data_IF_186278497990
#
_entry.id   IF_186278497990
#
_cell.length_a   1.000
_cell.length_b   1.000
_cell.length_c   1.000
_cell.angle_alpha   90.00
_cell.angle_beta   90.00
_cell.angle_gamma   90.00
#
_symmetry.space_group_name_H-M   'P 1'
#
loop_
_entity.id
_entity.type
_entity.pdbx_description
1 polymer ?
#
# COMPACT_ATOMS: atom_id res chain seq x y z
N UNK A 1 16.28 3.21 -14.38
CA UNK A 1 14.99 2.76 -15.07
C UNK A 1 14.36 4.12 -14.46
N UNK A 2 13.27 4.95 -14.84
CA UNK A 2 12.75 6.53 -14.37
C UNK A 2 11.66 5.47 -13.35
N UNK A 3 10.85 7.02 -12.48
CA UNK A 3 9.91 6.82 -11.22
C UNK A 3 8.68 6.24 -11.82
N UNK A 4 7.62 4.78 -11.88
CA UNK A 4 6.37 5.04 -12.66
C UNK A 4 5.33 5.71 -11.48
N UNK A 5 4.02 6.52 -12.90
CA UNK A 5 2.85 7.31 -12.44
C UNK A 5 2.34 6.65 -13.02
N UNK A 6 1.05 6.20 -12.35
CA UNK A 6 -0.56 5.66 -12.34
C UNK A 6 -1.10 6.26 -11.99
N UNK A 7 -2.78 6.71 -12.65
CA UNK A 7 -3.61 7.46 -12.18
C UNK A 7 -4.74 5.71 -11.18
N UNK A 8 -4.99 6.44 -9.95
CA UNK A 8 -6.32 5.13 -9.60
C UNK A 8 -7.34 4.73 -10.63
N UNK A 9 -8.03 3.45 -10.41
CA UNK A 9 -8.44 2.83 -11.13
C UNK A 9 -9.28 1.95 -10.21
N UNK A 10 -9.62 1.77 -8.98
CA UNK A 10 -10.64 1.17 -8.00
C UNK A 10 -11.07 2.97 -7.09
N UNK A 11 -12.75 2.36 -7.10
CA UNK A 11 -13.22 3.17 -7.45
C UNK A 11 -13.54 3.86 -5.27
N UNK A 12 -13.06 2.10 -4.47
CA UNK A 12 -13.44 2.26 -2.83
C UNK A 12 -12.42 3.12 -2.36
N UNK A 13 -11.44 3.33 -2.80
CA UNK A 13 -10.16 4.48 -2.05
C UNK A 13 -9.72 5.60 -3.50
N UNK A 14 -9.83 6.92 -3.25
CA UNK A 14 -9.39 7.81 -3.88
C UNK A 14 -7.80 7.53 -3.61
N UNK A 15 -7.10 6.79 -4.52
CA UNK A 15 -5.70 6.09 -4.05
C UNK A 15 -4.89 7.38 -4.74
N UNK A 16 -5.37 8.32 -5.76
CA UNK A 16 -4.92 9.62 -5.82
C UNK A 16 -4.88 11.05 -4.75
N UNK A 17 -5.61 10.99 -4.44
CA UNK A 17 -5.79 11.67 -2.76
C UNK A 17 -4.94 11.15 -1.95
N UNK A 18 -4.96 9.97 -1.54
CA UNK A 18 -3.76 9.33 -0.99
C UNK A 18 -2.76 9.46 -1.18
N UNK A 19 -2.32 9.32 -2.64
CA UNK A 19 -0.62 9.29 -3.00
C UNK A 19 -0.50 10.64 -3.06
N UNK A 20 -1.44 11.52 -3.40
CA UNK A 20 -0.88 13.18 -3.36
C UNK A 20 -0.60 13.75 -1.44
N UNK A 21 -1.70 13.10 -0.75
CA UNK A 21 -1.51 13.46 0.60
C UNK A 21 0.03 12.93 1.66
N UNK A 22 0.11 11.59 0.61
CA UNK A 22 1.70 10.62 1.43
C UNK A 22 2.81 11.45 0.84
N UNK A 23 2.55 11.95 -0.39
CA UNK A 23 3.73 12.96 -0.90
C UNK A 23 3.81 13.66 0.15
N UNK A 24 2.94 14.87 0.59
CA UNK A 24 3.08 16.16 1.00
C UNK A 24 3.73 15.66 3.18
N UNK A 25 3.65 14.37 2.71
CA UNK A 25 4.15 13.64 4.56
C UNK A 25 5.10 12.99 4.73
N UNK A 26 5.52 12.33 3.42
CA UNK A 26 6.29 11.39 3.73
C UNK A 26 7.19 11.73 2.62
N UNK A 27 6.75 12.43 1.48
CA UNK A 27 7.53 12.54 0.00
C UNK A 27 8.66 11.67 0.09
N UNK A 28 9.83 11.54 -0.45
CA UNK A 28 11.11 11.02 -0.95
C UNK A 28 11.57 9.72 0.03
N UNK A 29 10.13 9.35 1.18
CA UNK A 29 10.69 8.25 1.98
C UNK A 29 9.56 7.24 1.24
N UNK A 30 8.67 7.66 0.46
CA UNK A 30 7.97 6.83 -0.12
C UNK A 30 8.70 5.77 -1.40
N UNK A 31 8.70 4.81 -1.38
CA UNK A 31 9.31 3.74 -1.81
C UNK A 31 8.64 2.86 -3.80
N UNK A 32 7.24 2.60 -2.74
CA UNK A 32 6.37 2.08 -3.93
C UNK A 32 4.66 2.07 -3.24
N UNK A 33 3.91 2.83 -4.22
CA UNK A 33 2.35 2.59 -4.15
C UNK A 33 1.81 1.81 -5.06
N UNK A 34 1.02 0.99 -4.53
CA UNK A 34 -0.18 0.36 -5.84
C UNK A 34 -1.83 0.49 -4.89
N UNK A 35 -2.69 0.02 -5.63
CA UNK A 35 -4.11 -0.20 -5.22
C UNK A 35 -3.78 -1.50 -5.71
N UNK A 36 -4.94 -2.08 -4.97
CA UNK A 36 -5.41 -3.47 -5.44
C UNK A 36 -6.49 -4.33 -4.93
N UNK A 37 -7.28 -5.21 -5.42
CA UNK A 37 -8.17 -6.36 -5.60
C UNK A 37 -7.77 -7.64 -5.72
N UNK A 38 -8.99 -8.47 -5.17
CA UNK A 38 -8.90 -9.92 -5.21
C UNK A 38 -8.48 -10.53 -6.56
N UNK A 39 -8.31 -9.93 -7.80
CA UNK A 39 -8.20 -10.27 -9.28
C UNK A 39 -6.87 -9.60 -9.80
N UNK A 40 -6.91 -8.08 -9.27
CA UNK A 40 -5.68 -7.72 -10.34
C UNK A 40 -4.72 -6.51 -9.48
N UNK A 41 -4.08 -5.84 -9.92
CA UNK A 41 -2.94 -4.13 -8.61
C UNK A 41 -2.76 -3.29 -10.00
N UNK A 42 -2.94 -2.33 -9.47
CA UNK A 42 -2.78 -0.94 -10.13
C UNK A 42 -1.08 -0.49 -9.69
N UNK A 43 0.10 -0.21 -10.14
CA UNK A 43 1.24 0.02 -9.44
C UNK A 43 1.18 1.83 -9.74
N UNK A 44 0.56 2.81 -9.13
CA UNK A 44 0.36 4.48 -9.29
C UNK A 44 1.96 5.03 -9.03
N UNK A 45 3.01 4.04 -7.94
CA UNK A 45 4.43 4.74 -7.79
C UNK A 45 4.64 3.93 -7.54
N UNK A 46 6.24 4.12 -8.18
CA UNK A 46 7.62 3.52 -7.69
C UNK A 46 8.90 4.36 -7.75
N UNK A 47 9.07 4.40 -7.19
CA UNK A 47 10.70 5.46 -6.92
C UNK A 47 11.75 4.15 -7.29
N UNK A 48 12.33 4.94 -8.00
CA UNK A 48 13.68 4.35 -8.60
C UNK A 48 15.05 3.56 -7.90
N UNK A 49 14.92 4.34 -6.85
CA UNK A 49 15.76 2.68 -5.51
C UNK A 49 15.03 1.65 -5.09
N UNK A 50 13.58 1.49 -5.15
CA UNK A 50 12.86 0.31 -5.23
C UNK A 50 13.10 -0.28 -6.92
N UNK A 51 12.86 0.26 -7.91
CA UNK A 51 13.38 -0.03 -9.10
C UNK A 51 14.98 -1.26 -9.13
N UNK A 52 15.98 -0.21 -8.69
CA UNK A 52 17.18 -0.79 -8.46
C UNK A 52 17.39 -1.83 -7.98
N UNK A 53 16.61 -2.24 -6.94
CA UNK A 53 16.72 -3.41 -6.12
C UNK A 53 16.09 -4.24 -6.53
N UNK A 54 14.72 -4.06 -7.51
CA UNK A 54 13.73 -5.31 -7.72
C UNK A 54 14.17 -6.00 -9.16
N UNK A 55 14.71 -4.63 -9.90
CA UNK A 55 15.61 -5.20 -11.10
C UNK A 55 15.37 -3.85 -12.08
N UNK A 56 16.14 -4.02 -13.12
CA UNK A 56 16.25 -3.00 -14.31
C UNK A 56 15.20 -2.75 -15.22
N UNK A 57 14.12 -3.74 -15.05
CA UNK A 57 13.10 -4.53 -16.16
C UNK A 57 11.96 -4.04 -15.54
N UNK A 58 10.88 -3.83 -16.28
CA UNK A 58 9.20 -3.74 -15.66
C UNK A 58 8.87 -5.31 -15.41
N UNK A 59 9.27 -5.98 -16.22
CA UNK A 59 8.77 -7.34 -16.07
C UNK A 59 9.46 -7.92 -14.63
N UNK A 60 10.63 -7.41 -14.14
CA UNK A 60 10.99 -8.22 -12.66
C UNK A 60 10.24 -7.75 -11.40
N UNK A 61 9.50 -5.86 -11.49
CA UNK A 61 8.47 -5.60 -10.90
C UNK A 61 7.51 -6.19 -10.53
N UNK A 62 6.78 -6.37 -12.13
CA UNK A 62 5.21 -7.15 -12.53
C UNK A 62 6.10 -8.65 -11.78
N UNK A 63 6.79 -9.26 -11.71
CA UNK A 63 7.09 -10.72 -11.33
C UNK A 63 6.97 -10.49 -9.72
N UNK A 64 7.97 -9.35 -9.24
CA UNK A 64 7.59 -9.36 -7.43
C UNK A 64 6.32 -8.56 -7.29
N UNK A 65 5.28 -7.89 -7.82
CA UNK A 65 4.10 -7.63 -7.55
C UNK A 65 3.21 -8.56 -7.91
N UNK A 66 3.33 -9.42 -8.70
CA UNK A 66 2.50 -10.74 -8.85
C UNK A 66 2.39 -11.55 -8.02
N UNK A 67 3.59 -11.41 -7.17
CA UNK A 67 3.91 -12.68 -6.19
C UNK A 67 3.22 -12.30 -4.70
N UNK A 68 3.38 -10.99 -4.47
CA UNK A 68 2.86 -10.39 -3.76
C UNK A 68 1.26 -10.12 -3.99
N UNK A 69 0.64 -9.93 -4.63
CA UNK A 69 -0.79 -9.94 -4.98
C UNK A 69 -1.46 -11.00 -4.87
N UNK A 70 -0.38 -12.88 -4.79
CA UNK A 70 -0.98 -14.11 -5.32
C UNK A 70 -1.25 -14.13 -3.58
N UNK A 71 -0.85 -13.33 -2.82
CA UNK A 71 -0.99 -13.72 -1.21
C UNK A 71 -2.60 -12.58 -0.61
N UNK A 72 -2.44 -11.35 -2.05
CA UNK A 72 -3.49 -10.52 -0.88
C UNK A 72 -4.78 -11.05 -0.75
N UNK A 73 -5.24 -11.78 -1.41
CA UNK A 73 -6.91 -12.77 -0.58
C UNK A 73 -6.80 -12.95 0.80
N UNK A 74 -5.20 -13.49 0.46
CA UNK A 74 -5.15 -13.45 2.53
C UNK A 74 -5.58 -12.54 3.35
N UNK A 75 -5.41 -11.04 3.15
CA UNK A 75 -5.66 -9.95 3.30
C UNK A 75 -6.57 -9.69 3.89
N UNK A 76 -7.93 -9.85 3.01
CA UNK A 76 -9.40 -9.94 3.76
C UNK A 76 -9.75 -10.83 4.80
N UNK A 77 -9.87 -12.07 4.44
CA UNK A 77 -9.44 -13.33 5.09
C UNK A 77 -9.25 -12.82 6.67
N UNK A 78 -7.84 -12.43 6.31
CA UNK A 78 -7.09 -11.70 7.90
C UNK A 78 -7.64 -11.34 8.40
N UNK A 79 -8.19 -9.81 7.42
CA UNK A 79 -8.96 -8.68 8.43
C UNK A 79 -9.76 -9.56 9.19
N UNK A 80 -11.25 -10.12 8.26
CA UNK A 80 -12.33 -10.78 8.71
C UNK A 80 -11.59 -11.89 10.29
N UNK A 81 -10.98 -12.41 10.50
CA UNK A 81 -10.22 -12.97 11.28
C UNK A 81 -9.90 -12.41 12.43
N UNK A 82 -8.80 -11.43 12.26
CA UNK A 82 -8.37 -10.16 13.30
C UNK A 82 -9.41 -9.48 14.29
N UNK A 83 -10.59 -8.92 13.03
CA UNK A 83 -11.89 -8.17 14.04
C UNK A 83 -13.12 -9.25 14.70
N UNK A 84 -12.83 -10.68 14.17
CA UNK A 84 -13.45 -11.90 14.89
C UNK A 84 -12.61 -11.91 16.69
N UNK A 85 -11.23 -12.32 16.09
CA UNK A 85 -10.83 -12.65 17.45
C UNK A 85 -10.32 -11.00 18.66
N UNK A 86 -10.56 -9.79 17.94
CA UNK A 86 -10.23 -8.96 18.41
C UNK A 86 -11.20 -8.22 18.26
N UNK A 87 -12.81 -8.01 18.53
CA UNK A 87 -14.02 -7.75 18.46
C UNK A 87 -14.13 -6.26 19.55
N UNK A 88 -13.30 -6.51 20.58
CA UNK A 88 -13.36 -4.98 21.60
C UNK A 88 -12.79 -4.19 21.10
N UNK A 89 -11.58 -4.30 20.32
CA UNK A 89 -10.88 -3.45 19.62
C UNK A 89 -11.39 -2.31 18.43
N UNK A 90 -12.42 -2.74 17.96
CA UNK A 90 -13.02 -2.71 16.56
C UNK A 90 -12.38 -2.77 15.73
N UNK A 91 -12.37 -1.90 14.03
CA UNK A 91 -12.18 -2.59 12.60
C UNK A 91 -10.67 -2.31 12.72
N UNK A 92 -10.01 -3.56 12.07
CA UNK A 92 -8.78 -3.77 11.68
C UNK A 92 -8.31 -2.47 10.32
N UNK A 93 -7.52 -1.70 10.99
CA UNK A 93 -7.22 -0.45 10.17
C UNK A 93 -6.10 -0.84 8.86
N UNK A 94 -4.56 -1.18 9.37
CA UNK A 94 -4.08 -1.49 8.41
C UNK A 94 -3.50 -2.72 9.32
N UNK A 95 -2.37 -3.24 7.91
CA UNK A 95 -1.58 -4.57 8.38
C UNK A 95 -0.16 -3.41 8.00
N UNK A 96 0.91 -4.09 8.99
CA UNK A 96 2.11 -2.98 9.18
C UNK A 96 2.88 -4.11 9.20
N UNK A 97 4.01 -4.63 8.15
CA UNK A 97 5.34 -5.31 8.07
C UNK A 97 6.64 -4.68 8.22
N UNK A 98 7.61 -4.64 8.80
CA UNK A 98 8.77 -3.78 8.93
C UNK A 98 10.02 -4.96 8.70
N UNK A 99 10.19 -4.43 7.73
CA UNK A 99 11.69 -5.03 7.15
C UNK A 99 13.20 -4.47 7.44
N UNK A 100 14.51 -5.06 7.53
CA UNK A 100 15.57 -4.40 7.86
C UNK A 100 16.02 -3.04 7.01
N UNK A 101 15.07 -2.72 5.84
CA UNK A 101 15.51 -1.24 5.25
C UNK A 101 13.97 -0.73 4.54
N UNK A 102 12.61 -1.53 4.88
CA UNK A 102 11.72 -0.65 4.60
C UNK A 102 10.59 -1.11 5.35
N UNK A 103 9.53 -0.28 5.28
CA UNK A 103 8.68 -0.84 5.91
C UNK A 103 7.31 -1.04 5.00
N UNK A 104 5.95 -2.20 5.12
CA UNK A 104 5.53 -1.98 4.41
C UNK A 104 3.72 -1.69 4.76
N UNK A 105 2.85 -0.92 4.34
CA UNK A 105 1.64 -1.15 4.99
C UNK A 105 0.73 -1.06 4.12
N UNK A 106 -0.25 -2.34 4.51
CA UNK A 106 -1.48 -2.27 3.68
C UNK A 106 -2.94 -2.11 4.44
N UNK A 107 -3.14 -1.17 4.02
CA UNK A 107 -5.09 -0.68 4.01
C UNK A 107 -6.10 -1.44 3.52
N UNK A 108 -7.22 -2.00 3.76
CA UNK A 108 -7.69 -3.05 3.38
C UNK A 108 -8.77 -2.80 3.72
N UNK A 109 -9.24 -2.39 2.55
CA UNK A 109 -11.68 -2.32 2.57
C UNK A 109 -11.90 -3.27 2.45
N UNK A 110 -13.14 -3.23 2.03
CA UNK A 110 -13.97 -4.38 1.77
C UNK A 110 -13.68 -5.31 0.68
N UNK A 111 -13.18 -4.37 -0.62
CA UNK A 111 -12.95 -5.13 -1.85
C UNK A 111 -11.59 -4.81 -2.14
N UNK A 112 -11.10 -3.53 -2.16
CA UNK A 112 -9.72 -3.34 -2.39
C UNK A 112 -9.20 -3.45 -1.32
N UNK A 113 -7.39 -2.93 -1.77
CA UNK A 113 -6.11 -2.68 -0.48
C UNK A 113 -5.50 -1.23 -1.26
N UNK A 114 -4.75 -0.61 -0.32
CA UNK A 114 -3.40 -0.11 -0.73
C UNK A 114 -2.16 -0.40 -0.42
N UNK A 115 -1.79 -0.70 -1.16
CA UNK A 115 0.16 -1.03 -0.63
C UNK A 115 0.55 0.16 -0.69
N UNK A 116 1.53 0.16 0.55
CA UNK A 116 2.39 1.52 1.01
C UNK A 116 3.95 0.98 0.96
N UNK A 117 4.75 0.87 0.70
CA UNK A 117 5.88 0.93 1.08
C UNK A 117 6.43 2.35 1.30
N UNK A 118 7.72 2.04 2.21
CA UNK A 118 8.11 3.65 2.86
C UNK A 118 9.19 3.02 3.20
N UNK A 119 10.37 4.04 3.92
CA UNK A 119 11.81 4.08 4.41
C UNK A 119 11.35 3.60 5.88
N UNK A 120 12.67 3.22 6.58
CA UNK A 120 12.97 3.35 8.18
C UNK A 120 12.22 4.56 8.49
N UNK A 121 12.79 5.37 8.09
CA UNK A 121 12.84 6.32 8.41
C UNK A 121 11.61 7.77 8.66
N UNK A 122 10.54 7.15 7.65
CA UNK A 122 8.86 7.44 7.41
C UNK A 122 8.37 8.04 8.88
N UNK A 123 7.46 8.74 8.58
CA UNK A 123 6.55 9.46 9.88
C UNK A 123 5.07 8.33 10.01
N UNK A 124 5.72 7.12 10.53
CA UNK A 124 4.56 6.32 10.19
C UNK A 124 3.20 6.27 10.45
N UNK A 125 3.02 6.76 12.03
CA UNK A 125 2.06 7.41 13.01
C UNK A 125 0.89 8.63 11.72
N UNK A 126 1.66 9.62 11.07
CA UNK A 126 1.21 10.56 10.49
C UNK A 126 0.66 9.89 9.13
N UNK A 127 1.50 9.19 8.71
CA UNK A 127 0.86 8.12 7.30
C UNK A 127 0.02 7.28 7.24
N UNK A 128 -0.39 6.53 8.60
CA UNK A 128 -1.71 5.59 8.81
C UNK A 128 -2.76 7.00 9.11
N UNK A 129 -2.75 7.96 10.06
CA UNK A 129 -3.55 8.88 10.31
C UNK A 129 -4.57 9.81 8.70
N UNK A 130 -3.62 9.75 7.98
CA UNK A 130 -3.70 10.75 7.00
C UNK A 130 -4.18 9.68 5.92
N UNK A 131 -3.75 8.75 5.75
CA UNK A 131 -4.86 7.97 4.90
C UNK A 131 -5.83 7.35 5.01
N UNK A 132 -5.97 7.33 6.58
CA UNK A 132 -7.44 7.50 7.63
C UNK A 132 -8.34 8.19 7.10
N UNK A 133 -7.92 9.68 7.17
CA UNK A 133 -8.64 10.68 6.89
C UNK A 133 -9.43 10.49 5.39
N UNK A 134 -8.39 10.24 4.60
CA UNK A 134 -8.70 10.82 3.00
C UNK A 134 -9.77 9.41 2.89
N UNK A 135 -9.89 7.87 3.69
CA UNK A 135 -10.92 6.91 3.32
C UNK A 135 -11.58 6.95 3.81
N UNK A 136 -11.85 8.04 5.11
CA UNK A 136 -12.65 7.92 5.93
C UNK A 136 -13.76 9.11 5.22
N UNK A 137 -12.81 9.78 4.53
CA UNK A 137 -13.94 11.09 3.83
C UNK A 137 -14.25 10.94 2.67
N UNK A 138 -14.13 9.88 1.96
CA UNK A 138 -14.71 9.65 0.84
C UNK A 138 -16.14 9.04 0.64
#
# INVERSE_FOLDING_TARGET
MGTIENTSTFTEFDADAVLETLREIAGGQILAFAEYDAETYNIMYLDERMSQQLGESVADIEEFADKIHSDYRLDFTEKEMYEDVYTELGEVRAFAAFFEGSTIFRFVGETAGLYVSLTMDAPFNAVIEAVYDVIEEA
#
